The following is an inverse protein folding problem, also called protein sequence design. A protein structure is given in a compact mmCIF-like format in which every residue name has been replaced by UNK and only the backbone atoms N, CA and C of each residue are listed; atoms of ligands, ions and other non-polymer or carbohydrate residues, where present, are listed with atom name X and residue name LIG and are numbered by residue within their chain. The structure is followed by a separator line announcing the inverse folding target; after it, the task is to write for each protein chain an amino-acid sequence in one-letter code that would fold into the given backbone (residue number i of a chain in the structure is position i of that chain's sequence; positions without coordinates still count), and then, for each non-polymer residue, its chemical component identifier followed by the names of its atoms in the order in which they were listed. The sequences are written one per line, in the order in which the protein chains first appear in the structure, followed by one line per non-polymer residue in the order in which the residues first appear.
data_IF_145590214335
#
_entry.id   IF_145590214335
#
_cell.length_a   1.000
_cell.length_b   1.000
_cell.length_c   1.000
_cell.angle_alpha   90.00
_cell.angle_beta   90.00
_cell.angle_gamma   90.00
#
_symmetry.space_group_name_H-M   'P 1'
#
loop_
_entity.id
_entity.type
_entity.pdbx_description
1 polymer ?
#
# COMPACT_ATOMS: atom_id res chain seq x y z
N UNK A 1 -1.85 12.86 22.17
CA UNK A 1 -3.15 12.15 21.06
C UNK A 1 -4.29 11.69 22.29
N UNK A 2 -5.42 12.89 21.59
CA UNK A 2 -6.89 12.39 21.95
C UNK A 2 -7.73 11.45 21.17
N UNK A 3 -7.72 10.09 21.87
CA UNK A 3 -8.35 9.15 21.22
C UNK A 3 -9.94 9.16 21.67
N UNK A 4 -11.01 10.20 22.13
CA UNK A 4 -12.00 10.51 22.48
C UNK A 4 -12.48 10.74 21.10
N UNK A 5 -13.93 10.49 20.96
CA UNK A 5 -14.54 11.00 19.71
C UNK A 5 -14.57 12.43 19.68
N UNK A 6 -14.37 13.39 20.35
CA UNK A 6 -14.27 14.65 19.77
C UNK A 6 -12.69 14.73 19.25
N UNK A 7 -11.79 14.40 19.90
CA UNK A 7 -10.53 14.20 19.35
C UNK A 7 -10.52 13.48 17.82
N UNK A 8 -10.91 12.35 17.80
CA UNK A 8 -11.50 12.12 16.74
C UNK A 8 -11.84 12.75 15.28
N UNK A 9 -13.42 13.19 15.71
CA UNK A 9 -13.83 13.91 14.58
C UNK A 9 -12.98 15.45 14.66
N UNK A 10 -12.49 16.16 15.30
CA UNK A 10 -11.67 17.08 15.09
C UNK A 10 -10.40 16.63 14.23
N UNK A 11 -10.04 15.53 14.11
CA UNK A 11 -8.84 14.92 13.06
C UNK A 11 -9.05 15.07 11.80
N UNK A 12 -10.52 14.29 11.69
CA UNK A 12 -10.95 14.07 10.60
C UNK A 12 -11.68 15.32 9.71
N UNK A 13 -12.11 16.18 10.65
CA UNK A 13 -12.49 17.45 10.60
C UNK A 13 -11.53 18.41 9.75
N UNK A 14 -10.00 18.26 10.05
CA UNK A 14 -8.98 18.74 9.31
C UNK A 14 -8.89 18.19 7.91
N UNK A 15 -9.19 17.32 7.62
CA UNK A 15 -9.04 16.88 6.07
C UNK A 15 -9.63 17.38 5.17
N UNK A 16 -8.98 17.81 3.94
CA UNK A 16 -9.80 18.46 3.05
C UNK A 16 -10.60 17.65 2.01
N UNK A 17 -11.19 17.92 1.71
CA UNK A 17 -12.59 16.96 0.90
C UNK A 17 -11.53 16.20 -0.36
N UNK A 18 -10.35 15.99 -0.87
CA UNK A 18 -9.85 15.99 -1.93
C UNK A 18 -9.27 14.55 -1.40
N UNK A 19 -8.97 15.05 0.32
CA UNK A 19 -8.41 14.23 1.15
C UNK A 19 -8.97 12.94 1.48
N UNK A 20 -10.89 13.16 2.08
CA UNK A 20 -11.67 12.56 1.84
C UNK A 20 -12.06 11.91 0.88
N UNK A 21 -12.13 11.89 -0.49
CA UNK A 21 -11.95 11.66 -1.74
C UNK A 21 -10.88 10.84 -2.11
N UNK A 22 -9.86 10.54 -1.79
CA UNK A 22 -8.98 10.34 -2.14
C UNK A 22 -8.54 8.22 -1.39
N UNK A 23 -8.89 8.61 0.14
CA UNK A 23 -9.56 7.92 0.95
C UNK A 23 -10.60 6.89 0.54
N UNK A 24 -11.57 7.25 0.50
CA UNK A 24 -12.95 6.77 -0.68
C UNK A 24 -12.02 6.18 -1.41
N UNK A 25 -11.15 6.27 -2.55
CA UNK A 25 -10.81 5.57 -3.46
C UNK A 25 -9.84 4.63 -3.08
N UNK A 26 -9.03 5.00 -2.35
CA UNK A 26 -7.95 4.08 -1.58
C UNK A 26 -8.71 2.49 -1.16
N UNK A 27 -9.69 3.38 -0.25
CA UNK A 27 -10.72 1.78 0.41
C UNK A 27 -11.08 0.84 -0.77
N UNK A 28 -11.89 1.68 -1.74
CA UNK A 28 -12.83 1.00 -2.69
C UNK A 28 -11.43 0.06 -3.50
N UNK A 29 -10.68 0.79 -4.11
CA UNK A 29 -9.45 -0.27 -4.52
C UNK A 29 -9.19 -1.52 -3.48
N UNK A 30 -8.74 -1.00 -1.99
CA UNK A 30 -8.47 -2.73 -1.84
C UNK A 30 -9.61 -3.81 -1.52
N UNK A 31 -10.96 -3.05 -1.57
CA UNK A 31 -11.98 -3.92 -1.65
C UNK A 31 -12.55 -4.36 -2.95
N UNK A 32 -11.92 -4.00 -3.95
CA UNK A 32 -11.93 -4.03 -5.34
C UNK A 32 -10.98 -5.35 -5.53
N UNK A 33 -9.58 -4.65 -5.21
CA UNK A 33 -8.35 -5.99 -5.25
C UNK A 33 -8.94 -7.23 -4.52
N UNK A 34 -9.38 -6.89 -3.44
CA UNK A 34 -10.07 -8.21 -2.74
C UNK A 34 -10.69 -9.57 -3.34
N UNK A 35 -11.25 -8.89 -4.66
CA UNK A 35 -12.58 -9.43 -5.12
C UNK A 35 -11.79 -9.96 -6.46
N UNK A 36 -10.87 -9.67 -7.37
CA UNK A 36 -9.74 -9.71 -8.08
C UNK A 36 -10.39 -8.59 -9.43
N UNK A 37 -10.96 -7.64 -8.97
CA UNK A 37 -11.92 -6.92 -10.10
C UNK A 37 -10.75 -5.77 -10.64
N UNK A 38 -10.96 -5.82 -12.03
CA UNK A 38 -10.65 -4.47 -12.85
C UNK A 38 -10.73 -3.25 -12.17
N UNK A 39 -11.79 -3.12 -11.54
CA UNK A 39 -11.88 -1.79 -10.74
C UNK A 39 -11.14 -1.02 -9.92
N UNK A 40 -10.62 -2.12 -9.26
CA UNK A 40 -9.48 -1.99 -8.33
C UNK A 40 -8.44 -0.76 -8.81
N UNK A 41 -8.12 -1.48 -10.29
CA UNK A 41 -6.57 -0.28 -10.68
C UNK A 41 -7.39 1.06 -10.72
N UNK A 42 -8.60 1.07 -11.09
CA UNK A 42 -9.56 2.30 -11.74
C UNK A 42 -9.67 3.17 -10.33
N UNK A 43 -10.21 2.71 -8.99
CA UNK A 43 -9.90 3.46 -8.25
C UNK A 43 -8.70 3.88 -7.31
N UNK A 44 -7.61 2.74 -7.42
CA UNK A 44 -6.17 2.85 -7.11
C UNK A 44 -5.51 3.79 -7.62
N UNK A 45 -5.68 4.36 -8.95
CA UNK A 45 -5.27 5.43 -10.09
C UNK A 45 -5.68 6.60 -9.31
N UNK A 46 -7.38 6.77 -8.98
CA UNK A 46 -8.05 8.30 -8.81
C UNK A 46 -7.48 8.52 -7.58
N UNK A 47 -7.12 7.55 -6.78
CA UNK A 47 -6.61 8.14 -5.22
C UNK A 47 -4.87 8.33 -5.71
N UNK A 48 -4.09 7.91 -6.17
CA UNK A 48 -2.95 7.98 -5.95
C UNK A 48 -2.67 9.16 -7.03
N UNK A 49 -3.01 9.92 -8.22
CA UNK A 49 -3.65 10.84 -8.88
C UNK A 49 -4.06 12.41 -7.55
N UNK A 50 -5.06 12.04 -7.09
CA UNK A 50 -4.83 12.86 -5.84
C UNK A 50 -3.96 12.97 -4.66
N UNK A 51 -3.79 11.88 -4.06
CA UNK A 51 -2.47 12.04 -3.32
C UNK A 51 -1.08 12.51 -3.64
N UNK A 52 -0.80 12.30 -5.10
CA UNK A 52 0.26 12.56 -6.09
C UNK A 52 0.25 14.65 -5.84
N UNK A 53 -1.02 14.82 -6.29
CA UNK A 53 -0.97 16.63 -6.34
C UNK A 53 -1.07 17.23 -4.97
N UNK A 54 -1.78 16.53 -4.23
CA UNK A 54 -1.93 17.08 -2.51
C UNK A 54 -0.79 16.91 -2.06
N UNK A 55 0.69 16.11 -2.01
CA UNK A 55 1.94 15.73 -1.54
C UNK A 55 2.67 16.89 -2.55
N UNK A 56 2.37 17.21 -3.70
CA UNK A 56 3.48 17.89 -4.42
C UNK A 56 3.07 19.36 -3.77
N UNK A 57 1.87 19.75 -3.33
CA UNK A 57 1.41 20.75 -3.14
C UNK A 57 1.46 21.49 -2.00
N UNK A 58 1.80 20.35 -0.52
CA UNK A 58 2.64 20.38 0.35
C UNK A 58 3.82 19.98 0.79
N UNK A 59 4.79 20.15 -0.50
CA UNK A 59 6.47 20.01 -0.28
C UNK A 59 6.97 18.63 0.27
N UNK A 60 5.68 17.53 0.09
CA UNK A 60 6.03 16.15 0.28
C UNK A 60 6.30 16.19 -0.99
N UNK A 61 7.73 15.29 -1.22
CA UNK A 61 8.23 15.34 -2.19
C UNK A 61 8.44 13.89 -2.32
N UNK A 62 8.70 13.16 -1.39
CA UNK A 62 9.17 11.66 -1.53
C UNK A 62 7.75 11.11 -1.50
N UNK A 63 6.75 11.33 -0.77
CA UNK A 63 5.23 10.96 -0.86
C UNK A 63 4.85 10.95 -2.06
N UNK A 64 4.58 11.97 -2.64
CA UNK A 64 4.41 12.21 -4.23
C UNK A 64 4.86 11.36 -5.20
N UNK A 65 6.52 11.28 -5.18
CA UNK A 65 7.01 10.14 -6.14
C UNK A 65 6.34 9.10 -5.85
N UNK A 66 6.24 8.28 -4.59
CA UNK A 66 5.38 7.02 -4.47
C UNK A 66 4.26 6.72 -5.02
N UNK A 67 3.46 8.46 -4.45
CA UNK A 67 2.35 7.87 -5.08
C UNK A 67 2.56 8.17 -7.03
N UNK A 68 3.26 8.73 -7.27
CA UNK A 68 3.00 9.11 -8.80
C UNK A 68 3.71 6.96 -9.13
N UNK A 69 4.58 6.84 -8.71
CA UNK A 69 5.30 5.16 -8.52
C UNK A 69 3.74 4.47 -8.70
N UNK A 70 3.32 4.45 -7.51
CA UNK A 70 1.93 3.58 -7.64
C UNK A 70 0.49 4.10 -8.97
N UNK A 71 0.74 5.21 -9.21
CA UNK A 71 0.24 5.51 -10.23
C UNK A 71 0.14 4.83 -11.84
N UNK A 72 1.36 4.86 -11.72
CA UNK A 72 2.19 3.84 -12.90
C UNK A 72 1.94 2.51 -12.65
N UNK A 73 2.23 1.88 -11.44
CA UNK A 73 1.17 0.33 -11.00
C UNK A 73 0.11 0.01 -11.16
N UNK A 74 -0.60 1.34 -11.12
CA UNK A 74 -2.43 0.93 -11.56
C UNK A 74 -2.81 0.74 -12.73
N UNK A 75 -1.69 1.74 -13.61
CA UNK A 75 -2.38 1.39 -15.44
C UNK A 75 -1.63 -0.06 -15.48
N UNK A 76 -0.11 0.03 -14.91
CA UNK A 76 0.62 -1.68 -14.96
C UNK A 76 -0.22 -2.75 -14.86
N UNK A 77 -0.68 -2.72 -13.38
CA UNK A 77 -1.95 -3.76 -13.09
C UNK A 77 -3.01 -3.56 -13.75
N UNK A 78 -3.88 -2.81 -13.87
CA UNK A 78 -4.74 -2.91 -15.05
C UNK A 78 -4.40 -3.74 -16.22
N UNK A 79 -3.50 -3.16 -16.90
CA UNK A 79 -3.24 -3.60 -18.22
C UNK A 79 -2.78 -5.61 -17.81
N UNK A 80 -2.12 -5.77 -17.23
CA UNK A 80 -2.00 -7.00 -16.82
C UNK A 80 -2.99 -8.34 -16.16
N UNK A 81 -3.59 -7.84 -15.49
CA UNK A 81 -5.24 -8.41 -15.01
C UNK A 81 -6.24 -8.48 -15.95
N UNK A 82 -6.14 -7.45 -16.93
CA UNK A 82 -6.86 -7.65 -18.55
C UNK A 82 -6.28 -8.36 -19.10
N UNK A 83 -5.28 -8.21 -19.65
CA UNK A 83 -4.60 -9.13 -20.73
C UNK A 83 -4.03 -10.60 -20.05
N UNK A 84 -4.11 -11.19 -19.44
CA UNK A 84 -3.96 -12.83 -18.52
C UNK A 84 -3.02 -12.98 -18.73
N UNK A 85 -1.96 -12.09 -18.58
CA UNK A 85 -0.58 -12.68 -18.83
C UNK A 85 0.29 -13.04 -19.88
N UNK A 86 1.26 -13.82 -19.97
CA UNK A 86 1.60 -14.19 -20.72
C UNK A 86 1.28 -15.23 -22.02
N UNK A 87 0.22 -16.08 -21.76
CA UNK A 87 -0.68 -17.07 -22.33
C UNK A 87 -2.26 -16.88 -22.52
N UNK A 88 -2.54 -15.23 -22.28
CA UNK A 88 -3.43 -14.88 -23.13
C UNK A 88 -4.96 -15.05 -22.06
N UNK A 89 -4.51 -16.29 -21.34
CA UNK A 89 -5.37 -16.84 -19.83
C UNK A 89 -5.66 -15.76 -19.01
N UNK A 90 -6.88 -16.14 -18.17
CA UNK A 90 -6.98 -14.84 -17.33
C UNK A 90 -5.77 -14.67 -15.88
N UNK A 91 -5.22 -13.94 -15.83
CA UNK A 91 -3.95 -14.15 -14.61
C UNK A 91 -4.65 -14.46 -13.13
N UNK A 92 -4.11 -16.13 -12.99
CA UNK A 92 -4.51 -16.97 -11.63
C UNK A 92 -3.58 -15.98 -10.41
N UNK A 93 -4.01 -16.53 -9.59
CA UNK A 93 -3.09 -16.58 -8.13
C UNK A 93 -2.38 -16.91 -7.77
N UNK A 94 -1.11 -16.30 -7.98
CA UNK A 94 0.11 -17.02 -7.65
C UNK A 94 0.43 -17.57 -6.05
N UNK A 95 1.48 -18.65 -5.61
CA UNK A 95 2.53 -18.41 -4.55
C UNK A 95 3.64 -18.06 -5.24
N UNK A 96 4.80 -17.30 -4.05
CA UNK A 96 5.99 -17.33 -4.06
C UNK A 96 6.53 -18.55 -3.17
N UNK A 97 7.51 -19.49 -3.79
CA UNK A 97 8.22 -20.09 -2.79
C UNK A 97 9.01 -19.71 -1.42
N UNK A 98 8.80 -20.03 -0.54
CA UNK A 98 10.01 -19.90 0.83
C UNK A 98 11.18 -18.72 0.38
N UNK A 99 11.99 -19.51 0.02
CA UNK A 99 12.79 -19.18 -0.55
C UNK A 99 12.91 -17.75 -1.28
N UNK A 100 12.14 -17.39 -2.07
CA UNK A 100 11.41 -16.38 -3.30
C UNK A 100 11.33 -15.27 -1.90
N UNK A 101 10.63 -15.82 -1.05
CA UNK A 101 10.12 -14.71 -0.19
C UNK A 101 11.00 -14.03 0.67
N UNK A 102 11.99 -15.38 1.42
CA UNK A 102 13.11 -15.01 1.95
C UNK A 102 14.02 -14.31 1.68
N UNK A 103 14.54 -13.87 0.22
CA UNK A 103 15.66 -13.65 -0.48
C UNK A 103 15.00 -12.17 -0.59
N UNK A 104 13.47 -12.26 -1.19
CA UNK A 104 12.89 -10.33 -1.24
C UNK A 104 13.03 -9.63 0.09
N UNK A 105 12.68 -10.39 1.31
CA UNK A 105 12.61 -9.97 2.53
C UNK A 105 14.19 -9.20 3.10
N UNK A 106 15.17 -10.55 2.45
CA UNK A 106 16.58 -10.11 2.92
C UNK A 106 17.02 -8.83 2.22
N UNK A 107 17.25 -9.00 0.65
CA UNK A 107 17.74 -8.08 0.03
C UNK A 107 16.85 -6.66 0.25
N UNK A 108 15.46 -6.57 0.33
CA UNK A 108 14.60 -5.73 0.95
C UNK A 108 15.11 -4.93 2.23
N UNK A 109 15.26 -5.42 3.27
CA UNK A 109 15.69 -5.21 4.65
C UNK A 109 17.41 -4.83 4.33
N UNK A 110 18.22 -5.09 3.49
CA UNK A 110 19.55 -4.69 3.57
C UNK A 110 19.45 -3.25 2.93
N UNK A 111 18.33 -3.13 1.75
CA UNK A 111 18.22 -1.84 1.04
C UNK A 111 17.61 -0.80 2.01
N UNK A 112 16.74 -1.27 2.18
CA UNK A 112 16.12 -0.23 3.34
C UNK A 112 16.56 0.53 4.63
N UNK A 113 18.02 -0.40 5.24
CA UNK A 113 18.71 0.04 6.03
C UNK A 113 20.17 1.14 5.27
N UNK A 114 20.34 0.84 4.07
CA UNK A 114 20.83 1.38 3.00
C UNK A 114 20.50 2.76 2.67
N UNK A 115 19.64 2.91 2.15
CA UNK A 115 18.66 4.04 1.88
C UNK A 115 18.04 4.37 2.94
N UNK A 116 17.84 4.01 4.48
CA UNK A 116 17.74 4.41 5.72
C UNK A 116 19.06 5.65 6.44
N UNK A 117 19.94 4.86 6.45
CA UNK A 117 21.69 5.36 6.43
C UNK A 117 21.38 6.86 5.77
N UNK A 118 21.56 6.39 4.45
CA UNK A 118 21.83 8.03 3.42
C UNK A 118 20.52 8.83 3.78
N UNK A 119 19.12 8.79 4.03
CA UNK A 119 18.22 9.49 4.77
C UNK A 119 18.19 10.40 5.65
N UNK A 120 19.25 9.42 6.88
CA UNK A 120 19.25 10.05 8.03
C UNK A 120 20.92 10.45 8.05
N UNK A 121 21.73 10.37 7.19
CA UNK A 121 22.76 11.25 6.98
C UNK A 121 22.66 12.51 6.07
N UNK A 122 21.70 12.54 5.21
CA UNK A 122 21.43 13.70 4.60
C UNK A 122 20.54 14.35 4.70
N UNK A 123 19.70 13.80 5.40
CA UNK A 123 18.37 15.16 5.24
C UNK A 123 17.75 15.30 6.68
N UNK A 124 16.67 15.62 7.03
CA UNK A 124 16.31 16.09 8.40
C UNK A 124 15.20 15.15 8.95
N UNK A 125 15.37 13.97 8.05
CA UNK A 125 13.83 12.78 8.30
C UNK A 125 13.99 12.24 9.83
N UNK A 126 12.79 12.22 10.56
CA UNK A 126 12.58 12.17 11.82
C UNK A 126 12.66 10.69 12.13
N UNK A 127 12.36 9.58 11.37
CA UNK A 127 12.15 8.44 11.53
C UNK A 127 12.40 7.59 10.55
N UNK A 128 13.92 7.86 9.93
CA UNK A 128 13.98 7.40 8.61
C UNK A 128 14.28 5.99 8.34
N UNK A 129 14.45 5.28 9.18
CA UNK A 129 14.56 3.99 9.17
C UNK A 129 13.32 3.38 9.28
N UNK A 130 11.72 3.84 9.70
CA UNK A 130 10.94 3.26 9.79
C UNK A 130 9.77 3.72 8.15
N UNK A 131 10.28 4.98 8.00
CA UNK A 131 9.95 5.70 7.02
C UNK A 131 10.20 4.87 5.49
N UNK A 132 11.67 4.63 5.30
CA UNK A 132 12.06 3.87 4.16
C UNK A 132 11.84 2.40 4.07
N UNK A 133 11.72 1.84 5.47
CA UNK A 133 11.34 0.43 5.33
C UNK A 133 9.25 0.77 4.97
N UNK A 134 8.61 1.26 5.09
CA UNK A 134 7.49 1.57 4.76
C UNK A 134 7.48 1.86 3.19
N UNK A 135 8.28 2.55 3.05
CA UNK A 135 8.27 3.30 1.12
C UNK A 135 8.39 1.61 0.72
N UNK A 136 10.09 1.41 1.03
CA UNK A 136 10.43 0.21 0.18
C UNK A 136 9.47 -0.69 -0.24
N UNK A 137 9.18 -1.38 1.06
CA UNK A 137 8.34 -2.64 1.67
C UNK A 137 6.61 -2.67 0.86
N UNK A 138 6.40 -1.05 0.24
CA UNK A 138 4.99 -0.91 0.17
C UNK A 138 5.18 -1.07 -1.95
N UNK A 139 6.63 -0.65 -2.09
CA UNK A 139 7.03 -0.75 -3.62
C UNK A 139 6.69 -1.91 -4.15
N UNK A 140 7.67 -2.94 -2.98
CA UNK A 140 7.31 -4.28 -3.31
C UNK A 140 6.20 -5.43 -3.29
N UNK A 141 5.51 -4.74 -2.46
CA UNK A 141 3.79 -5.43 -2.03
C UNK A 141 2.99 -5.39 -3.20
N UNK A 142 3.05 -4.00 -4.34
CA UNK A 142 2.43 -3.26 -5.23
C UNK A 142 2.81 -4.18 -6.54
N UNK A 143 4.16 -4.45 -6.48
CA UNK A 143 4.46 -4.89 -7.36
C UNK A 143 3.99 -6.48 -7.71
N UNK A 144 3.82 -6.98 -6.19
CA UNK A 144 3.22 -8.04 -6.27
C UNK A 144 2.15 -8.48 -6.01
N UNK A 145 1.22 -7.55 -5.94
CA UNK A 145 -0.46 -7.00 -6.36
C UNK A 145 -0.44 -7.45 -7.07
N UNK A 146 -0.13 -6.33 -8.54
CA UNK A 146 0.13 -6.37 -9.72
C UNK A 146 -0.02 -7.42 -10.71
N UNK A 147 1.27 -8.78 -9.87
CA UNK A 147 1.57 -9.87 -10.08
C UNK A 147 0.49 -10.71 -9.79
N UNK A 148 -0.85 -10.35 -8.75
CA UNK A 148 -1.35 -11.71 -8.60
C UNK A 148 -0.42 -12.31 -7.77
N UNK A 149 0.16 -12.35 -6.85
CA UNK A 149 1.06 -12.80 -5.58
C UNK A 149 0.41 -12.77 -4.40
N UNK A 150 -0.27 -13.88 -4.11
CA UNK A 150 -1.21 -14.09 -2.66
C UNK A 150 -0.56 -13.34 -1.48
N UNK A 151 0.85 -13.70 -1.47
CA UNK A 151 1.71 -13.38 -0.35
C UNK A 151 1.43 -11.58 -0.21
N UNK A 152 1.36 -11.34 -1.21
CA UNK A 152 1.45 -9.31 -0.96
C UNK A 152 0.65 -9.18 -0.10
N UNK A 153 -0.75 -9.52 0.14
CA UNK A 153 -2.04 -9.22 1.30
C UNK A 153 -1.21 -9.11 2.61
N UNK A 154 0.12 -10.52 3.20
CA UNK A 154 0.94 -10.62 3.98
C UNK A 154 2.04 -8.62 4.21
N UNK A 155 2.60 -8.70 3.14
CA UNK A 155 3.63 -7.80 2.96
C UNK A 155 2.69 -6.38 3.43
N UNK A 156 1.69 -6.54 2.85
CA UNK A 156 0.91 -5.35 3.26
C UNK A 156 0.33 -4.91 4.64
N UNK A 157 0.00 -5.78 5.69
CA UNK A 157 -0.49 -6.03 6.71
C UNK A 157 0.51 -5.83 7.49
N UNK A 158 1.85 -6.20 7.19
CA UNK A 158 3.62 -5.53 7.72
C UNK A 158 3.25 -3.89 7.88
N UNK A 159 3.62 -4.02 6.44
CA UNK A 159 3.69 -2.51 5.87
C UNK A 159 2.36 -1.72 6.45
N UNK A 160 1.30 -2.13 6.42
CA UNK A 160 0.53 -1.06 7.29
C UNK A 160 0.49 -0.62 8.99
N UNK A 161 1.38 -1.92 9.07
CA UNK A 161 1.55 -1.57 10.79
C UNK A 161 2.57 -1.19 11.10
N UNK A 162 3.56 -1.33 10.05
CA UNK A 162 4.75 -0.56 10.39
C UNK A 162 4.61 0.80 10.62
N UNK A 163 3.55 1.38 9.25
CA UNK A 163 3.04 3.13 9.16
C UNK A 163 1.97 3.48 10.12
N UNK A 164 1.11 2.50 10.38
CA UNK A 164 0.63 3.20 12.14
C UNK A 164 1.80 3.24 13.39
N UNK A 165 2.82 2.29 13.59
CA UNK A 165 3.58 3.14 14.16
C UNK A 165 4.03 4.51 13.80
N UNK A 166 4.60 4.44 12.74
CA UNK A 166 5.15 5.47 12.14
C UNK A 166 4.41 6.93 11.98
N UNK A 167 3.02 6.38 12.08
CA UNK A 167 2.13 7.56 12.27
C UNK A 167 1.69 7.85 13.79
N UNK A 168 1.39 6.55 14.33
CA UNK A 168 1.77 7.15 15.99
C UNK A 168 2.84 8.04 16.61
N UNK A 169 3.97 7.81 15.99
CA UNK A 169 4.88 8.44 16.60
C UNK A 169 5.14 10.02 16.07
N UNK A 170 4.24 10.22 14.95
CA UNK A 170 4.28 11.39 14.29
C UNK A 170 3.04 12.16 14.97
N UNK A 171 2.12 11.62 15.64
CA UNK A 171 1.22 12.47 16.12
C UNK A 171 -0.30 12.57 15.20
N UNK A 172 -0.12 11.78 13.87
CA UNK A 172 -1.29 12.09 13.10
C UNK A 172 -2.73 11.07 13.15
N UNK A 173 -3.47 11.68 14.40
CA UNK A 173 -4.64 10.50 14.86
C UNK A 173 -5.51 9.89 13.12
N UNK A 174 -5.85 10.84 12.14
CA UNK A 174 -6.80 9.94 11.47
C UNK A 174 -6.08 8.94 9.88
N UNK A 175 -4.67 9.31 10.45
CA UNK A 175 -3.97 8.39 9.20
C UNK A 175 -3.84 6.96 10.45
N UNK A 176 -3.51 7.31 11.33
CA UNK A 176 -3.60 5.97 11.93
C UNK A 176 -4.88 4.99 11.64
N UNK A 177 -5.86 5.77 12.41
CA UNK A 177 -6.94 4.84 11.91
C UNK A 177 -6.96 4.35 10.35
N UNK A 178 -7.05 4.97 9.69
CA UNK A 178 -6.61 4.66 8.16
C UNK A 178 -5.74 3.32 8.22
N UNK A 179 -4.72 3.54 8.26
CA UNK A 179 -3.52 2.39 8.14
C UNK A 179 -4.15 1.04 9.47
N UNK A 180 -4.94 1.10 10.15
CA UNK A 180 -5.85 0.33 11.17
C UNK A 180 -6.48 -0.57 9.88
N UNK A 181 -7.55 0.20 9.51
CA UNK A 181 -8.49 -0.33 8.86
C UNK A 181 -8.07 -1.03 7.28
N UNK A 182 -6.56 -0.64 7.24
CA UNK A 182 -5.99 -1.18 5.73
C UNK A 182 -5.55 -2.39 6.67
N UNK A 183 -4.91 -2.78 7.08
CA UNK A 183 -4.53 -3.60 8.28
C UNK A 183 -5.77 -4.73 8.09
N UNK A 184 -6.77 -4.38 8.29
CA UNK A 184 -8.18 -5.45 8.40
C UNK A 184 -8.60 -5.61 7.08
N UNK A 185 -8.19 -4.87 6.25
CA UNK A 185 -8.78 -4.83 4.94
C UNK A 185 -8.02 -5.74 4.21
N UNK A 186 -6.63 -5.88 4.60
CA UNK A 186 -5.43 -7.02 3.92
C UNK A 186 -5.86 -8.03 4.61
N UNK A 187 -5.98 -8.44 5.55
CA UNK A 187 -6.18 -9.31 6.10
C UNK A 187 -7.86 -10.20 5.49
N UNK A 188 -8.97 -9.74 4.86
CA UNK A 188 -9.81 -9.56 4.50
C UNK A 188 -9.38 -10.29 3.10
N UNK A 189 -8.63 -9.21 2.54
CA UNK A 189 -8.06 -9.48 1.13
C UNK A 189 -6.95 -11.13 0.71
N UNK A 190 -6.53 -11.41 2.03
CA UNK A 190 -5.51 -12.26 2.21
C UNK A 190 -6.76 -13.81 1.77
N UNK A 191 -7.57 -13.52 3.04
CA UNK A 191 -8.78 -14.99 3.19
C UNK A 191 -9.52 -15.37 1.80
N UNK A 192 -9.83 -13.72 0.99
CA UNK A 192 -10.43 -13.79 0.07
C UNK A 192 -9.71 -14.60 -1.10
N UNK A 193 -8.53 -14.27 -1.53
CA UNK A 193 -7.32 -14.54 -2.45
C UNK A 193 -6.93 -16.00 -1.81
N UNK A 194 -7.08 -16.61 -0.75
CA UNK A 194 -6.49 -17.79 -0.40
C UNK A 194 -7.45 -18.63 -0.77
N UNK A 195 -8.96 -18.24 -0.26
CA UNK A 195 -10.03 -19.12 -1.18
C UNK A 195 -10.23 -19.55 -2.59
N UNK A 196 -10.10 -18.69 -3.32
CA UNK A 196 -9.76 -18.19 -4.71
C UNK A 196 -8.48 -19.41 -5.18
N UNK A 197 -7.83 -19.07 -4.64
CA UNK A 197 -6.60 -19.55 -5.49
C UNK A 197 -6.41 -21.40 -4.83
N UNK A 198 -7.25 -21.72 -3.86
CA UNK A 198 -7.65 -23.37 -3.95
C UNK A 198 -8.49 -23.91 -4.20
N UNK A 199 -9.69 -23.00 -4.35
CA UNK A 199 -10.86 -23.47 -5.35
C UNK A 199 -10.65 -24.11 -6.79
N UNK A 200 -9.74 -23.03 -7.72
CA UNK A 200 -9.26 -22.88 -8.55
C UNK A 200 -8.00 -24.29 -8.76
N UNK A 201 -8.11 -24.96 -8.25
CA UNK A 201 -6.64 -26.60 -7.90
C UNK A 201 -7.49 -27.92 -7.76
N UNK A 202 -8.51 -27.46 -7.03
CA UNK A 202 -9.31 -28.82 -6.98
C UNK A 202 -10.31 -28.99 -7.90
#
# INVERSE_FOLDING_TARGET
MDFSLAGINASFAQMSGWEILAVFFGIAYILFAAKESLWAWFFGFLSTIIYTILFWEGALVSSSLLNFYYMIMAVYGFILWRSGGEKGDELEISRWSVKKNVTVIVSGLIMAIFLAYLSDTYTEAKFPYLDTFVMLFSVIATWMLAKKVLETWIYWMVVDSAATVLYWKSGYLATILLFVLYVILAFYAYTSWWKTYHESRT
#
